data_IF_967559279409
#
_entry.id   IF_967559279409
#
_cell.length_a   1.000
_cell.length_b   1.000
_cell.length_c   1.000
_cell.angle_alpha   90.00
_cell.angle_beta   90.00
_cell.angle_gamma   90.00
#
_symmetry.space_group_name_H-M   'P 1'
#
loop_
_entity.id
_entity.type
_entity.pdbx_description
1 polymer ?
#
# COMPACT_ATOMS: atom_id res chain seq x y z
N UNK A 1 -21.38 -3.82 5.63
CA UNK A 1 -20.58 -4.72 6.69
C UNK A 1 -19.49 -3.94 7.10
N UNK A 2 -18.33 -4.68 7.96
CA UNK A 2 -17.43 -3.18 8.91
C UNK A 2 -16.56 -2.68 8.32
N UNK A 3 -15.70 -3.55 7.31
CA UNK A 3 -14.33 -3.79 6.32
C UNK A 3 -13.13 -3.18 7.52
N UNK A 4 -13.11 -4.40 8.30
CA UNK A 4 -12.51 -4.48 9.55
C UNK A 4 -10.68 -5.06 8.89
N UNK A 5 -10.54 -5.41 7.67
CA UNK A 5 -9.06 -6.09 6.65
C UNK A 5 -9.37 -4.58 5.73
N UNK A 6 -10.39 -4.72 4.99
CA UNK A 6 -10.66 -3.77 3.89
C UNK A 6 -11.51 -3.04 4.01
N UNK A 7 -10.82 -1.66 4.16
CA UNK A 7 -9.42 -0.61 4.22
C UNK A 7 -8.77 -0.26 6.05
N UNK A 8 -9.62 -0.78 7.17
CA UNK A 8 -9.36 -0.53 8.41
C UNK A 8 -8.12 -0.67 8.48
N UNK A 9 -7.86 -1.94 8.06
CA UNK A 9 -6.08 -1.88 8.23
C UNK A 9 -4.91 -1.51 8.12
N UNK A 10 -5.43 -0.76 6.86
CA UNK A 10 -4.12 -0.05 6.37
C UNK A 10 -4.40 1.39 6.84
N UNK A 11 -6.00 1.61 7.31
CA UNK A 11 -6.35 2.64 7.91
C UNK A 11 -5.41 2.92 9.38
N UNK A 12 -5.24 2.00 10.42
CA UNK A 12 -4.98 1.73 11.08
C UNK A 12 -2.96 1.63 11.14
N UNK A 13 -2.61 1.18 10.28
CA UNK A 13 -1.56 0.92 10.26
C UNK A 13 -0.86 2.42 9.72
N UNK A 14 -1.64 3.04 8.72
CA UNK A 14 -1.12 4.63 8.53
C UNK A 14 -1.17 5.22 9.94
N UNK A 15 -1.94 5.00 10.56
CA UNK A 15 -2.06 6.42 11.54
C UNK A 15 -0.85 6.01 13.24
N UNK A 16 -0.72 4.55 12.75
CA UNK A 16 0.67 4.07 13.73
C UNK A 16 2.06 4.41 12.97
N UNK A 17 2.03 4.33 11.61
CA UNK A 17 2.96 4.79 11.09
C UNK A 17 3.29 6.36 11.23
N UNK A 18 2.37 7.60 11.53
CA UNK A 18 2.77 8.99 11.52
C UNK A 18 2.97 8.84 13.16
N UNK A 19 2.54 8.10 13.70
CA UNK A 19 3.20 8.10 15.50
C UNK A 19 4.60 7.83 15.64
N UNK A 20 4.68 6.60 15.02
CA UNK A 20 6.35 5.94 14.77
C UNK A 20 7.03 7.26 14.14
N UNK A 21 7.09 7.86 13.09
CA UNK A 21 7.67 8.58 11.85
C UNK A 21 8.07 9.88 13.00
N UNK A 22 6.93 10.62 13.92
CA UNK A 22 7.03 11.77 14.18
C UNK A 22 8.43 12.32 14.30
N UNK A 23 9.41 11.05 15.20
CA UNK A 23 10.39 11.82 15.84
C UNK A 23 12.07 11.02 14.32
N UNK A 24 11.16 10.69 13.25
CA UNK A 24 12.77 9.98 12.66
C UNK A 24 12.83 11.25 11.71
N UNK A 25 13.92 11.51 11.30
CA UNK A 25 14.44 12.71 10.53
C UNK A 25 14.27 12.02 8.73
N UNK A 26 13.68 12.01 7.92
CA UNK A 26 13.44 11.36 6.99
C UNK A 26 14.28 12.71 5.57
N UNK A 27 14.84 11.83 4.73
CA UNK A 27 15.37 12.63 3.73
C UNK A 27 14.75 13.01 2.86
N UNK A 28 13.28 12.73 2.82
CA UNK A 28 12.20 13.32 2.02
C UNK A 28 10.67 13.69 2.61
N UNK A 29 9.84 14.35 2.31
CA UNK A 29 8.09 14.55 3.09
C UNK A 29 7.75 13.25 2.80
N UNK A 30 7.24 12.30 4.04
CA UNK A 30 6.18 11.67 4.02
C UNK A 30 4.86 12.27 3.94
N UNK A 31 4.25 11.90 2.65
CA UNK A 31 2.57 11.96 3.44
C UNK A 31 2.26 10.91 3.17
N UNK A 32 0.99 10.76 4.38
CA UNK A 32 0.26 10.19 4.39
C UNK A 32 -0.87 10.46 3.70
N UNK A 33 -1.30 9.58 2.99
CA UNK A 33 -3.06 9.62 2.12
C UNK A 33 -3.83 8.21 2.46
N UNK A 34 -5.20 9.08 3.03
CA UNK A 34 -6.53 8.45 3.04
C UNK A 34 -7.19 8.50 1.88
N UNK A 35 -6.99 8.19 0.85
CA UNK A 35 -7.88 7.47 -0.16
C UNK A 35 -9.46 7.04 -0.10
N UNK A 36 -10.18 8.01 -0.57
CA UNK A 36 -11.87 7.57 -0.83
C UNK A 36 -11.70 6.72 -2.10
N UNK A 37 -13.11 6.14 -2.41
CA UNK A 37 -13.72 5.97 -3.11
C UNK A 37 -12.99 5.07 -4.19
N UNK A 38 -12.19 4.15 -3.89
CA UNK A 38 -11.54 2.73 -4.40
C UNK A 38 -12.63 2.02 -5.13
N UNK A 39 -13.38 1.44 -4.31
CA UNK A 39 -14.66 0.81 -5.05
C UNK A 39 -15.42 1.12 -5.49
N UNK A 40 -15.78 0.08 -6.82
CA UNK A 40 -16.62 0.54 -7.40
C UNK A 40 -18.39 0.49 -7.15
N UNK A 41 -19.16 1.56 -7.97
CA UNK A 41 -20.19 1.32 -7.70
C UNK A 41 -21.32 0.88 -8.25
N UNK A 42 -20.83 0.59 -9.13
CA UNK A 42 -21.67 -0.35 -10.59
C UNK A 42 -20.71 -1.38 -10.77
N UNK A 43 -19.34 -1.56 -11.06
CA UNK A 43 -18.87 -2.51 -11.66
C UNK A 43 -17.38 -1.93 -11.76
N UNK A 44 -16.61 -3.31 -11.62
CA UNK A 44 -15.08 -2.89 -11.53
C UNK A 44 -14.37 -3.13 -12.98
N UNK A 45 -14.72 -1.65 -14.02
CA UNK A 45 -14.70 -2.01 -15.22
C UNK A 45 -14.16 0.24 -15.67
N UNK A 46 -13.31 0.11 -16.56
CA UNK A 46 -12.94 1.51 -16.85
C UNK A 46 -12.82 2.39 -16.00
N UNK A 47 -13.62 3.54 -15.71
CA UNK A 47 -13.04 4.74 -14.60
C UNK A 47 -14.47 4.60 -13.33
N UNK A 48 -15.05 3.19 -13.13
CA UNK A 48 -15.72 3.11 -12.22
C UNK A 48 -15.57 2.44 -10.96
N UNK A 49 -14.22 2.91 -10.32
CA UNK A 49 -13.23 2.56 -9.37
C UNK A 49 -12.04 3.51 -9.12
N UNK A 50 -11.38 3.33 -8.01
CA UNK A 50 -10.46 4.32 -7.90
C UNK A 50 -10.59 5.65 -7.93
N UNK A 51 -11.61 6.28 -7.41
CA UNK A 51 -12.35 7.74 -7.62
C UNK A 51 -11.03 8.36 -7.20
N UNK A 52 -10.39 8.37 -5.73
CA UNK A 52 -10.25 9.02 -4.27
C UNK A 52 -8.28 9.42 -5.65
N UNK A 53 -8.10 8.32 -5.59
CA UNK A 53 -6.24 8.36 -6.04
C UNK A 53 -6.57 8.94 -7.73
N UNK A 54 -7.50 8.32 -8.61
CA UNK A 54 -6.97 9.01 -9.74
C UNK A 54 -7.33 10.61 -9.53
N UNK A 55 -8.51 10.84 -8.56
CA UNK A 55 -8.31 12.56 -8.53
C UNK A 55 -7.44 13.71 -7.98
N UNK A 56 -6.86 13.06 -6.79
CA UNK A 56 -5.54 13.12 -6.33
C UNK A 56 -4.35 13.33 -7.61
N UNK A 57 -4.22 12.44 -8.12
CA UNK A 57 -3.59 12.80 -9.41
C UNK A 57 -3.77 13.62 -10.55
N UNK A 58 -5.12 13.73 -10.78
CA UNK A 58 -5.18 15.01 -12.40
C UNK A 58 -4.95 16.24 -11.61
N UNK A 59 -5.18 16.45 -10.13
CA UNK A 59 -5.45 17.73 -9.40
C UNK A 59 -3.93 18.02 -9.06
N UNK A 60 -2.95 16.97 -9.11
CA UNK A 60 -1.43 17.34 -8.85
C UNK A 60 -0.73 17.18 -10.30
N UNK A 61 -1.15 17.07 -11.39
CA UNK A 61 -1.31 16.87 -12.67
C UNK A 61 -1.21 18.81 -13.29
N UNK A 62 -2.47 19.22 -12.94
CA UNK A 62 -2.93 20.49 -13.11
C UNK A 62 -2.15 21.96 -12.11
N UNK A 63 -1.88 21.07 -10.53
CA UNK A 63 -1.45 22.39 -10.00
C UNK A 63 0.33 22.01 -9.87
N UNK A 64 0.54 21.60 -10.99
CA UNK A 64 2.18 20.87 -10.98
C UNK A 64 2.95 20.01 -9.89
N UNK A 65 2.21 20.46 -8.47
CA UNK A 65 2.67 19.01 -8.04
C UNK A 65 3.38 17.63 -8.14
N UNK A 66 2.54 17.27 -8.64
CA UNK A 66 2.79 15.88 -9.05
C UNK A 66 4.42 15.52 -9.20
N UNK A 67 5.11 16.62 -10.17
CA UNK A 67 6.72 16.26 -9.85
C UNK A 67 7.26 16.18 -8.68
N UNK A 68 6.42 16.62 -7.61
CA UNK A 68 7.27 16.50 -5.90
C UNK A 68 7.23 14.97 -5.51
N UNK A 69 6.24 14.58 -6.00
CA UNK A 69 5.95 12.73 -5.70
C UNK A 69 7.36 11.93 -6.14
N UNK A 70 7.89 11.09 -5.55
CA UNK A 70 9.15 9.99 -5.70
C UNK A 70 8.23 8.70 -5.98
N UNK A 71 8.14 8.46 -4.82
CA UNK A 71 7.17 6.84 -5.26
C UNK A 71 5.88 7.23 -4.26
N UNK A 72 5.29 6.10 -4.51
CA UNK A 72 3.76 5.67 -3.37
C UNK A 72 3.93 3.86 -3.00
N UNK A 73 3.76 3.94 -1.48
CA UNK A 73 3.87 2.71 -1.05
C UNK A 73 2.41 2.48 -0.55
N UNK A 74 1.55 1.78 -1.61
CA UNK A 74 0.17 1.48 -1.11
C UNK A 74 0.14 0.32 -0.04
N UNK A 75 -1.29 0.58 0.77
CA UNK A 75 -1.44 -0.89 1.73
C UNK A 75 -3.02 -0.87 1.48
N UNK A 76 -3.49 -2.33 1.40
CA UNK A 76 -4.79 -2.52 1.28
C UNK A 76 -4.84 -4.11 1.85
N UNK A 77 -5.78 -3.88 2.90
CA UNK A 77 -6.15 -5.23 3.39
C UNK A 77 -5.06 -6.40 3.85
N UNK A 78 -4.35 -5.24 4.51
CA UNK A 78 -2.90 -5.89 5.01
C UNK A 78 -3.37 -6.92 6.75
N UNK A 79 -4.69 -7.16 7.07
CA UNK A 79 -5.30 -7.40 8.40
C UNK A 79 -5.22 -9.05 8.46
N UNK A 80 -5.09 -9.35 7.74
CA UNK A 80 -5.34 -10.99 7.48
C UNK A 80 -4.67 -11.79 8.65
N UNK A 81 -5.46 -12.90 9.79
CA UNK A 81 -4.46 -13.63 10.22
C UNK A 81 -3.63 -14.54 9.58
N UNK A 82 -3.97 -14.79 8.30
CA UNK A 82 -3.14 -15.92 7.69
C UNK A 82 -2.33 -14.97 6.54
N UNK A 83 -1.58 -13.73 6.65
CA UNK A 83 -1.54 -12.69 5.26
C UNK A 83 -0.06 -13.44 5.01
N UNK A 84 -0.65 -13.61 3.43
CA UNK A 84 -0.16 -13.51 2.06
C UNK A 84 -0.04 -12.72 1.00
N UNK A 85 0.41 -11.79 1.52
CA UNK A 85 0.65 -10.75 0.34
C UNK A 85 1.85 -11.35 -0.99
N UNK A 86 1.41 -10.99 -2.06
CA UNK A 86 1.97 -11.57 -3.21
C UNK A 86 2.62 -10.45 -3.55
N UNK A 87 3.07 -10.69 -5.08
CA UNK A 87 4.28 -9.91 -5.62
C UNK A 87 3.30 -9.24 -6.29
N UNK A 88 2.96 -7.75 -6.68
CA UNK A 88 2.10 -7.53 -7.75
C UNK A 88 2.46 -6.92 -9.24
N UNK A 89 2.20 -7.71 -10.29
CA UNK A 89 2.83 -7.79 -11.37
C UNK A 89 3.01 -6.03 -12.40
N UNK A 90 1.91 -5.48 -11.79
CA UNK A 90 1.73 -3.59 -11.95
C UNK A 90 2.28 -3.05 -10.85
N UNK A 91 2.92 -3.45 -10.07
CA UNK A 91 3.70 -2.61 -9.14
C UNK A 91 4.88 -2.16 -9.93
N UNK A 92 5.56 -1.17 -9.48
CA UNK A 92 7.35 -0.74 -9.69
C UNK A 92 8.04 -1.93 -9.79
N UNK A 93 9.11 -2.64 -10.32
CA UNK A 93 9.78 -3.79 -10.30
C UNK A 93 11.09 -3.32 -8.77
N UNK A 94 11.62 -2.33 -9.11
CA UNK A 94 12.67 -2.15 -8.12
C UNK A 94 12.18 -1.97 -6.92
N UNK A 95 10.88 -1.41 -6.49
CA UNK A 95 10.02 -1.25 -5.62
C UNK A 95 9.73 -1.95 -4.57
N UNK A 96 9.24 -2.80 -5.58
CA UNK A 96 8.75 -4.22 -5.25
C UNK A 96 9.93 -5.33 -4.90
N UNK A 97 11.09 -5.25 -5.27
CA UNK A 97 12.28 -6.22 -5.17
C UNK A 97 12.76 -5.32 -3.88
N UNK A 98 13.05 -4.34 -3.45
CA UNK A 98 13.34 -3.14 -2.43
C UNK A 98 12.36 -4.02 -1.41
N UNK A 99 11.16 -4.04 -1.46
CA UNK A 99 10.23 -4.09 0.04
C UNK A 99 10.71 -5.71 0.55
N UNK A 100 10.29 -6.21 -0.96
CA UNK A 100 10.53 -8.05 -0.23
C UNK A 100 11.93 -8.49 0.18
N UNK A 101 12.88 -7.82 0.08
CA UNK A 101 14.34 -7.61 0.57
C UNK A 101 13.96 -7.43 1.82
N UNK A 102 13.71 -6.44 2.27
CA UNK A 102 13.41 -5.84 3.70
C UNK A 102 13.13 -7.01 4.16
N UNK A 103 11.39 -7.27 3.65
CA UNK A 103 10.57 -8.36 4.50
C UNK A 103 11.30 -10.17 4.70
N UNK A 104 12.58 -10.00 3.58
CA UNK A 104 13.11 -11.26 4.22
C UNK A 104 13.98 -10.82 4.89
N UNK A 105 14.72 -9.53 5.24
CA UNK A 105 15.88 -9.02 6.24
C UNK A 105 15.07 -9.14 7.92
N UNK A 106 13.82 -8.84 7.73
CA UNK A 106 12.57 -8.51 9.08
C UNK A 106 12.28 -10.31 9.17
N UNK A 107 12.85 -11.14 8.30
CA UNK A 107 12.03 -12.58 8.50
C UNK A 107 9.88 -12.42 8.29
N UNK A 108 9.68 -11.91 7.57
CA UNK A 108 8.40 -11.71 7.02
C UNK A 108 8.51 -12.68 5.66
N UNK A 109 9.34 -13.35 5.51
CA UNK A 109 9.32 -13.91 3.90
C UNK A 109 8.07 -14.76 4.03
N UNK A 110 7.99 -15.31 5.44
CA UNK A 110 6.51 -16.66 5.22
C UNK A 110 4.59 -15.22 4.41
N UNK A 111 5.02 -13.95 5.17
CA UNK A 111 4.17 -13.10 4.90
C UNK A 111 3.92 -12.45 3.91
N UNK A 112 5.34 -12.48 3.06
CA UNK A 112 5.39 -11.63 1.69
C UNK A 112 6.03 -12.53 0.76
N UNK A 113 5.15 -13.50 -0.02
CA UNK A 113 5.17 -14.77 -0.45
C UNK A 113 6.39 -14.06 -1.98
N UNK A 114 6.66 -15.16 -2.75
CA UNK A 114 7.37 -14.99 -4.23
C UNK A 114 5.93 -15.41 -5.33
N UNK A 115 4.56 -15.75 -4.82
CA UNK A 115 3.84 -15.85 -5.68
C UNK A 115 3.66 -13.83 -6.59
N UNK A 116 3.31 -14.41 -7.65
CA UNK A 116 2.78 -13.52 -8.54
C UNK A 116 1.42 -13.29 -8.87
N UNK A 117 0.23 -12.28 -8.57
CA UNK A 117 -1.10 -11.81 -8.74
C UNK A 117 -0.63 -10.74 -9.59
N UNK A 118 -1.95 -10.27 -10.35
CA UNK A 118 -1.81 -8.65 -10.98
C UNK A 118 -3.28 -7.95 -10.46
N UNK A 119 -2.91 -7.07 -10.16
CA UNK A 119 -4.06 -6.05 -9.54
C UNK A 119 -4.02 -4.86 -9.92
N UNK A 120 -5.30 -4.38 -10.18
CA UNK A 120 -5.70 -3.23 -10.08
C UNK A 120 -6.59 -2.43 -9.15
N UNK A 121 -5.59 -1.01 -8.32
CA UNK A 121 -5.67 -0.97 -7.26
C UNK A 121 -5.01 0.74 -7.31
N UNK A 122 -5.36 1.65 -6.17
CA UNK A 122 -4.99 2.67 -6.46
C UNK A 122 -3.50 3.28 -6.96
N UNK A 123 -2.49 2.17 -6.51
CA UNK A 123 -1.06 2.61 -6.95
C UNK A 123 -1.60 2.74 -9.01
N UNK A 124 -2.23 2.25 -9.86
CA UNK A 124 -2.28 2.28 -11.08
C UNK A 124 -2.04 4.33 -11.56
N UNK A 125 -3.09 4.79 -10.90
CA UNK A 125 -3.27 6.12 -11.61
C UNK A 125 -1.38 7.04 -10.99
N UNK A 126 -1.18 6.16 -10.04
CA UNK A 126 0.26 6.99 -9.74
C UNK A 126 1.05 6.37 -10.88
N UNK A 127 1.08 5.00 -10.96
CA UNK A 127 2.03 4.70 -12.16
C UNK A 127 1.90 5.60 -13.82
N UNK A 128 0.72 5.51 -13.61
CA UNK A 128 0.66 5.80 -14.91
C UNK A 128 1.08 7.49 -15.51
N UNK A 129 1.03 8.27 -13.97
CA UNK A 129 1.32 9.35 -14.36
C UNK A 129 3.41 9.35 -13.93
N UNK A 130 3.78 8.40 -13.86
CA UNK A 130 5.11 8.11 -14.14
C UNK A 130 5.82 7.91 -12.58
N UNK A 131 5.03 7.71 -11.70
CA UNK A 131 5.32 7.62 -10.39
C UNK A 131 5.44 6.19 -10.20
N UNK A 132 6.92 5.86 -9.12
CA UNK A 132 7.08 4.35 -9.12
C UNK A 132 6.04 4.18 -7.79
N UNK A 133 5.25 2.76 -7.91
CA UNK A 133 4.41 2.54 -6.78
C UNK A 133 4.71 1.06 -6.59
N UNK A 134 4.32 0.58 -5.25
CA UNK A 134 3.70 -0.59 -5.12
C UNK A 134 2.80 -0.40 -4.30
N UNK A 135 2.06 -1.72 -4.66
CA UNK A 135 1.14 -2.28 -3.72
C UNK A 135 0.98 -3.71 -2.80
N UNK A 136 0.78 -3.32 -1.27
CA UNK A 136 1.43 -4.12 -0.38
C UNK A 136 -0.43 -4.64 0.01
N UNK A 137 -0.74 -5.50 -0.80
CA UNK A 137 -1.98 -6.38 -0.53
C UNK A 137 -1.81 -7.44 -0.08
N UNK A 138 -3.10 -7.95 0.75
CA UNK A 138 -3.47 -10.04 0.80
C UNK A 138 -4.89 -9.56 -0.22
N UNK A 139 -4.98 -10.23 -1.17
CA UNK A 139 -6.09 -10.28 -1.96
C UNK A 139 -6.50 -11.68 -2.32
N UNK A 140 -6.04 -12.75 -0.98
CA UNK A 140 -6.53 -13.85 -1.29
C UNK A 140 -7.25 -13.91 0.53
N UNK A 141 -7.72 -12.91 0.70
CA UNK A 141 -8.33 -12.70 2.03
C UNK A 141 -9.80 -13.44 2.03
N UNK A 142 -10.23 -14.21 2.95
CA UNK A 142 -11.47 -15.33 2.44
C UNK A 142 -12.74 -14.14 2.55
N UNK A 143 -12.74 -13.61 3.71
CA UNK A 143 -13.50 -12.11 4.36
C UNK A 143 -13.84 -11.71 3.45
N UNK A 144 -13.03 -10.80 2.26
CA UNK A 144 -13.12 -9.78 1.22
C UNK A 144 -14.60 -9.45 1.05
N UNK A 145 -15.06 -8.67 0.68
CA UNK A 145 -16.44 -8.19 0.28
C UNK A 145 -17.35 -8.82 0.89
N UNK A 146 -17.90 -9.42 1.83
CA UNK A 146 -18.12 -10.12 3.09
C UNK A 146 -19.13 -9.11 4.44
N UNK A 147 -20.02 -9.75 5.16
CA UNK A 147 -20.12 -9.56 6.37
C UNK A 147 -19.24 -10.16 7.65
N UNK A 148 -18.74 -10.69 7.18
CA UNK A 148 -17.50 -11.59 8.53
C UNK A 148 -16.30 -10.93 8.40
N UNK A 149 -15.55 -9.64 7.40
CA UNK A 149 -14.51 -8.70 7.46
C UNK A 149 -14.90 -7.96 9.03
N UNK A 150 -14.55 -8.29 10.05
CA UNK A 150 -14.77 -7.92 11.27
C UNK A 150 -13.37 -8.12 12.19
N UNK A 151 -13.13 -7.94 13.11
CA UNK A 151 -12.16 -7.48 14.30
C UNK A 151 -11.63 -8.50 14.43
N UNK A 152 -12.81 -9.92 14.34
CA UNK A 152 -12.47 -11.18 14.47
C UNK A 152 -11.54 -12.18 13.66
N UNK A 153 -11.37 -11.52 12.16
CA UNK A 153 -11.14 -11.80 11.00
C UNK A 153 -9.63 -11.17 10.83
N UNK A 154 -8.96 -10.21 11.64
CA UNK A 154 -8.22 -9.16 11.57
C UNK A 154 -6.77 -9.54 12.74
N UNK A 155 -5.33 -9.33 12.71
CA UNK A 155 -4.43 -9.38 13.34
C UNK A 155 -3.86 -8.45 13.71
N UNK A 156 -3.64 -7.93 14.93
CA UNK A 156 -2.07 -7.25 15.47
C UNK A 156 -1.01 -7.44 14.84
N UNK A 157 -0.81 -9.16 14.55
CA UNK A 157 0.30 -9.31 14.07
C UNK A 157 0.70 -9.08 13.11
N UNK A 158 -0.35 -9.37 12.19
CA UNK A 158 -0.34 -9.28 10.66
C UNK A 158 0.04 -7.94 10.11
N UNK A 159 -0.58 -6.71 11.25
CA UNK A 159 -0.09 -5.26 11.16
C UNK A 159 0.87 -4.75 11.75
N UNK A 160 1.67 -5.64 12.34
CA UNK A 160 2.77 -5.45 13.06
C UNK A 160 3.94 -5.99 12.30
N UNK A 161 3.55 -6.93 11.65
CA UNK A 161 4.64 -7.44 10.24
C UNK A 161 4.46 -6.60 9.33
N UNK A 162 3.25 -6.03 8.36
CA UNK A 162 3.95 -5.01 7.46
C UNK A 162 4.41 -4.10 7.84
N UNK A 163 4.05 -3.09 9.18
CA UNK A 163 4.53 -2.00 9.57
C UNK A 163 6.42 -2.28 9.89
N UNK A 164 6.92 -3.15 10.31
CA UNK A 164 8.13 -3.62 10.82
C UNK A 164 8.87 -3.18 9.20
N UNK A 165 8.25 -3.90 8.28
CA UNK A 165 8.83 -4.02 6.59
C UNK A 165 8.78 -3.01 6.15
N UNK A 166 7.61 -1.90 6.54
CA UNK A 166 7.80 -0.51 5.96
C UNK A 166 8.48 0.41 6.40
N UNK A 167 8.96 0.29 7.92
CA UNK A 167 10.08 0.88 8.48
C UNK A 167 11.49 0.71 7.99
N UNK A 168 11.78 -0.81 7.99
CA UNK A 168 13.02 -0.92 7.27
C UNK A 168 13.17 -1.06 5.67
N UNK A 169 12.15 -0.86 4.96
CA UNK A 169 11.78 -0.07 3.50
C UNK A 169 12.04 1.08 3.33
N UNK A 170 11.58 1.85 4.25
CA UNK A 170 11.64 3.85 4.28
C UNK A 170 13.19 4.02 4.06
N UNK A 171 14.15 3.78 4.90
CA UNK A 171 15.56 4.55 4.53
C UNK A 171 16.07 3.77 2.93
N UNK A 172 15.81 3.03 3.03
CA UNK A 172 15.97 2.00 1.54
C UNK A 172 15.75 2.80 0.05
N UNK A 173 14.20 3.08 0.52
CA UNK A 173 13.70 3.61 -0.51
C UNK A 173 14.30 4.77 -0.97
N UNK A 174 14.30 6.28 0.47
CA UNK A 174 15.18 7.35 0.45
C UNK A 174 16.26 7.04 0.00
N UNK A 175 17.19 6.39 0.05
CA UNK A 175 18.47 6.20 -0.60
C UNK A 175 18.45 5.92 -1.97
N UNK A 176 17.51 4.75 -2.47
CA UNK A 176 17.06 4.88 -4.09
C UNK A 176 17.15 6.07 -4.77
N UNK A 177 16.01 6.93 -4.18
CA UNK A 177 15.75 7.74 -4.52
C UNK A 177 16.73 8.88 -4.88
N UNK A 178 17.32 9.45 -3.74
CA UNK A 178 18.48 10.30 -4.09
C UNK A 178 19.84 9.91 -4.64
N UNK A 179 19.65 8.71 -5.58
CA UNK A 179 20.49 8.33 -5.95
C UNK A 179 20.45 8.92 -7.76
N UNK A 180 19.30 8.62 -7.58
CA UNK A 180 18.67 9.09 -9.10
C UNK A 180 18.64 10.94 -9.15
#
# INVERSE_FOLDING_TARGET
>A
FVGASDGASSTAALLELARVLKGRRNLYTMELQFLDGEEAVIEWAGNDHTYGSRYYVASAQRDGSIGSLKALVLLDMIGDKELDIRRDANSTPWLTDLVWAEAKTAGADAAFSQAVTQIEDDHLPFIAAGIPAVDIIDLDYPEWHTPFDTLDAVSAHSLQVVGDVLLASLPQIEMRLARR
#
